data_IF_352157845437
#
_entry.id   IF_352157845437
#
_cell.length_a   1.000
_cell.length_b   1.000
_cell.length_c   1.000
_cell.angle_alpha   90.00
_cell.angle_beta   90.00
_cell.angle_gamma   90.00
#
_symmetry.space_group_name_H-M   'P 1'
#
loop_
_entity.id
_entity.type
_entity.pdbx_description
1 polymer ?
#
# COMPACT_ATOMS: atom_id res chain seq x y z
N UNK A 1 -18.49 2.82 -19.17
CA UNK A 1 -17.18 3.13 -19.25
C UNK A 1 -16.45 3.05 -18.01
N UNK A 2 -15.29 2.04 -17.97
CA UNK A 2 -14.48 1.34 -16.50
C UNK A 2 -13.34 2.06 -16.65
N UNK A 3 -12.96 2.34 -15.96
CA UNK A 3 -11.69 2.65 -14.86
C UNK A 3 -10.69 1.75 -14.12
N UNK A 4 -10.43 0.94 -14.39
CA UNK A 4 -9.66 -0.21 -13.74
C UNK A 4 -8.33 0.02 -14.40
N UNK A 5 -7.05 0.97 -12.99
CA UNK A 5 -6.05 1.60 -13.49
C UNK A 5 -5.53 1.33 -11.59
N UNK A 6 -3.93 0.74 -11.67
CA UNK A 6 -3.79 -0.42 -11.22
C UNK A 6 -2.93 -0.47 -9.52
N UNK A 7 -3.76 -1.16 -8.82
CA UNK A 7 -3.03 -1.44 -7.76
C UNK A 7 -1.81 -1.11 -6.40
N UNK A 8 -0.90 -1.44 -7.79
CA UNK A 8 0.44 -0.98 -7.72
C UNK A 8 1.53 0.02 -8.74
N UNK A 9 2.18 0.86 -8.46
CA UNK A 9 2.79 1.86 -9.38
C UNK A 9 2.45 1.26 -10.98
N UNK A 10 2.12 2.47 -11.36
CA UNK A 10 2.27 2.75 -13.00
C UNK A 10 2.52 4.55 -12.81
N UNK A 11 4.08 4.52 -13.46
CA UNK A 11 4.63 5.74 -13.92
C UNK A 11 4.05 6.24 -15.23
N UNK A 12 4.06 7.37 -15.05
CA UNK A 12 4.20 8.62 -16.54
C UNK A 12 2.81 8.78 -17.05
N UNK A 13 2.57 10.52 -17.36
CA UNK A 13 1.65 11.36 -17.93
C UNK A 13 0.19 11.20 -17.72
N UNK A 14 -0.37 13.00 -17.18
CA UNK A 14 -1.80 13.59 -16.99
C UNK A 14 -2.14 13.17 -16.02
N UNK A 15 -2.49 14.34 -15.00
CA UNK A 15 -3.36 14.83 -14.03
C UNK A 15 -4.32 14.04 -13.53
N UNK A 16 -4.33 13.64 -11.90
CA UNK A 16 -4.72 14.30 -11.04
C UNK A 16 -4.83 13.01 -9.69
N UNK A 17 -5.35 13.78 -8.43
CA UNK A 17 -5.31 13.43 -7.11
C UNK A 17 -4.54 12.80 -6.26
N UNK A 18 -2.94 13.66 -6.57
CA UNK A 18 -1.97 12.78 -5.56
C UNK A 18 -1.13 14.69 -5.71
N UNK A 19 -0.55 15.00 -4.68
CA UNK A 19 0.33 16.30 -4.68
C UNK A 19 1.90 15.37 -5.73
N UNK A 20 2.23 15.94 -6.47
CA UNK A 20 3.50 15.70 -7.47
C UNK A 20 4.57 15.19 -6.84
N UNK A 21 4.58 15.81 -5.51
CA UNK A 21 5.72 15.80 -4.52
C UNK A 21 5.39 14.29 -3.33
N UNK A 22 4.08 13.82 -3.23
CA UNK A 22 4.04 12.73 -2.58
C UNK A 22 3.83 11.47 -3.65
N UNK A 23 3.62 12.23 -4.56
CA UNK A 23 3.93 10.74 -5.79
C UNK A 23 5.04 10.74 -6.34
N UNK A 24 5.94 11.57 -6.15
CA UNK A 24 7.26 11.31 -6.07
C UNK A 24 8.02 10.72 -4.90
N UNK A 25 7.72 10.80 -3.92
CA UNK A 25 7.77 9.94 -2.92
C UNK A 25 7.66 8.57 -2.44
N UNK A 26 6.48 8.03 -2.88
CA UNK A 26 5.98 6.67 -3.31
C UNK A 26 6.89 6.07 -4.58
N UNK A 27 6.83 6.86 -5.49
CA UNK A 27 7.62 6.12 -6.90
C UNK A 27 9.06 6.24 -6.62
N UNK A 28 10.09 6.60 -5.31
CA UNK A 28 11.16 7.04 -5.33
C UNK A 28 11.50 5.90 -4.29
N UNK A 29 10.60 5.39 -3.19
CA UNK A 29 9.94 4.25 -2.53
C UNK A 29 10.38 2.90 -3.12
N UNK A 30 9.03 3.17 -4.44
CA UNK A 30 8.88 1.82 -4.76
C UNK A 30 10.40 1.01 -5.87
N UNK A 31 10.94 2.51 -6.69
CA UNK A 31 12.09 2.02 -7.43
C UNK A 31 13.09 1.78 -6.33
N UNK A 32 12.97 1.65 -6.01
CA UNK A 32 14.01 1.34 -4.47
C UNK A 32 13.82 0.01 -3.97
N UNK A 33 12.28 -0.48 -3.39
CA UNK A 33 12.21 -1.48 -3.28
C UNK A 33 11.75 -2.77 -4.06
N UNK A 34 11.75 -2.40 -5.54
CA UNK A 34 11.73 -3.51 -6.50
C UNK A 34 13.01 -3.43 -7.41
N UNK A 35 14.31 -2.66 -6.90
CA UNK A 35 15.47 -2.68 -6.82
C UNK A 35 15.94 -4.06 -6.01
N UNK A 36 15.69 -4.24 -4.67
CA UNK A 36 16.17 -4.79 -4.13
C UNK A 36 14.78 -6.04 -4.17
N UNK A 37 13.74 -6.28 -4.33
CA UNK A 37 12.64 -7.64 -4.21
C UNK A 37 11.96 -7.12 -5.75
N UNK A 38 12.81 -7.24 -6.62
CA UNK A 38 11.94 -7.28 -8.48
C UNK A 38 10.68 -8.31 -8.39
N UNK A 39 9.55 -7.71 -8.81
CA UNK A 39 8.57 -8.03 -9.05
C UNK A 39 8.64 -8.59 -10.95
N UNK A 40 7.65 -9.42 -11.36
CA UNK A 40 7.95 -9.69 -12.90
C UNK A 40 6.61 -9.00 -13.21
N UNK A 41 7.06 -8.90 -14.19
CA UNK A 41 5.60 -8.29 -15.40
C UNK A 41 4.32 -8.76 -15.15
N UNK A 42 4.28 -9.84 -15.21
CA UNK A 42 2.92 -10.95 -15.10
C UNK A 42 2.48 -11.39 -13.33
N UNK A 43 3.17 -10.89 -12.60
CA UNK A 43 2.35 -10.15 -11.18
C UNK A 43 1.82 -9.04 -11.09
N UNK A 44 2.67 -8.33 -11.88
CA UNK A 44 2.61 -6.28 -11.65
C UNK A 44 0.92 -6.50 -12.12
N UNK A 45 0.91 -7.76 -13.77
CA UNK A 45 -0.36 -7.68 -14.09
C UNK A 45 -1.48 -8.17 -13.74
N UNK A 46 -1.34 -9.24 -12.97
CA UNK A 46 -2.34 -9.53 -11.88
C UNK A 46 -2.76 -8.91 -11.03
N UNK A 47 -1.99 -8.26 -10.31
CA UNK A 47 -2.26 -6.89 -9.65
C UNK A 47 -3.50 -5.83 -10.14
N UNK A 48 -2.87 -5.62 -11.34
CA UNK A 48 -3.51 -4.27 -12.29
C UNK A 48 -5.00 -4.97 -12.38
N UNK A 49 -5.18 -5.97 -12.90
CA UNK A 49 -6.28 -6.56 -13.33
C UNK A 49 -7.54 -7.68 -13.00
N UNK A 50 -6.46 -8.23 -11.57
CA UNK A 50 -7.44 -9.14 -10.98
C UNK A 50 -7.83 -8.43 -9.58
N UNK A 51 -7.10 -7.24 -9.16
CA UNK A 51 -7.31 -6.74 -7.71
C UNK A 51 -6.92 -7.94 -6.79
N UNK A 52 -5.59 -8.80 -7.24
CA UNK A 52 -4.93 -9.66 -6.48
C UNK A 52 -3.69 -9.10 -5.54
N UNK A 53 -3.68 -9.65 -4.44
CA UNK A 53 -2.78 -8.95 -3.79
C UNK A 53 -1.45 -10.67 -3.75
N UNK A 54 -0.50 -10.00 -4.60
CA UNK A 54 0.73 -10.53 -4.90
C UNK A 54 1.50 -11.87 -3.97
N UNK A 55 1.70 -12.76 -3.55
CA UNK A 55 2.05 -13.37 -2.82
C UNK A 55 3.14 -14.28 -2.67
N UNK A 56 4.14 -13.75 -3.95
CA UNK A 56 5.67 -14.13 -4.10
C UNK A 56 6.38 -13.75 -2.87
N UNK A 57 7.64 -14.29 -2.85
CA UNK A 57 8.06 -13.84 -1.60
C UNK A 57 8.99 -12.61 -2.02
N UNK A 58 9.19 -11.66 -3.24
CA UNK A 58 9.54 -11.04 -3.78
C UNK A 58 8.39 -9.81 -3.61
N UNK A 59 7.64 -9.81 -3.91
CA UNK A 59 6.06 -9.09 -3.88
C UNK A 59 6.09 -9.02 -2.18
N UNK A 60 5.78 -9.64 -1.26
CA UNK A 60 5.59 -9.65 0.29
C UNK A 60 6.84 -9.06 0.64
N UNK A 61 8.02 -8.90 0.15
CA UNK A 61 9.28 -8.37 0.91
C UNK A 61 9.29 -6.94 0.29
N UNK A 62 8.95 -6.96 -1.21
CA UNK A 62 8.77 -5.30 -1.62
C UNK A 62 7.56 -4.07 -0.69
N UNK A 63 6.59 -4.90 -0.43
CA UNK A 63 5.27 -4.51 0.33
C UNK A 63 5.87 -3.85 1.92
N UNK A 64 6.97 -5.25 2.34
CA UNK A 64 7.44 -4.76 3.63
C UNK A 64 8.87 -3.16 3.50
N UNK A 65 9.44 -3.81 2.27
CA UNK A 65 10.44 -2.43 2.30
C UNK A 65 9.52 -0.80 1.93
N UNK A 66 8.55 -0.86 1.63
CA UNK A 66 7.23 0.29 1.38
C UNK A 66 6.81 0.42 2.63
N UNK A 67 6.53 -0.34 3.29
CA UNK A 67 6.35 0.07 4.75
C UNK A 67 7.15 0.81 5.49
N UNK A 68 8.39 0.04 5.23
CA UNK A 68 10.10 0.76 6.04
C UNK A 68 9.89 1.95 5.24
N UNK A 69 9.92 2.19 4.25
CA UNK A 69 9.78 3.65 3.98
C UNK A 69 9.43 4.63 4.01
N UNK A 70 8.09 4.34 4.10
CA UNK A 70 6.94 5.23 4.94
C UNK A 70 7.21 5.14 6.57
N UNK A 71 7.93 4.49 7.36
CA UNK A 71 8.16 4.21 8.64
C UNK A 71 7.04 4.01 9.28
N UNK A 72 5.90 3.48 8.72
CA UNK A 72 5.11 2.32 9.27
C UNK A 72 5.59 1.20 9.45
N UNK A 73 6.54 0.18 9.31
CA UNK A 73 7.30 -0.61 10.13
C UNK A 73 8.31 -0.27 9.98
N UNK A 74 9.23 -0.83 11.39
CA UNK A 74 10.63 -0.01 12.22
C UNK A 74 10.68 -1.41 13.10
N UNK A 75 12.18 -1.64 13.14
CA UNK A 75 12.55 -2.44 14.15
C UNK A 75 11.68 -3.74 14.52
N UNK A 76 11.13 -4.47 13.56
CA UNK A 76 9.84 -5.27 14.03
C UNK A 76 8.61 -5.14 14.32
N UNK A 77 8.38 -3.89 14.15
CA UNK A 77 7.04 -3.48 14.73
C UNK A 77 6.41 -2.37 13.85
N UNK A 78 4.76 -3.04 13.82
CA UNK A 78 4.10 -1.74 12.64
C UNK A 78 3.72 -0.56 13.74
N UNK A 79 3.77 0.83 13.11
CA UNK A 79 4.04 2.09 13.84
C UNK A 79 2.41 2.67 13.15
N UNK A 80 1.66 1.94 13.87
CA UNK A 80 0.12 2.50 13.42
C UNK A 80 -0.01 3.92 13.27
N UNK A 81 0.54 4.76 14.22
CA UNK A 81 0.45 6.27 14.23
C UNK A 81 1.35 7.00 12.66
N UNK A 82 2.13 6.18 12.53
CA UNK A 82 2.46 6.90 11.19
C UNK A 82 1.96 6.37 9.94
N UNK A 83 1.02 4.81 9.64
CA UNK A 83 0.12 4.24 9.15
C UNK A 83 -1.07 5.38 9.16
N UNK A 84 -1.71 5.81 10.02
CA UNK A 84 -2.41 6.52 9.93
C UNK A 84 -2.16 8.27 9.43
N UNK A 85 -1.24 8.63 9.77
CA UNK A 85 -0.46 10.04 9.28
C UNK A 85 -0.48 9.79 7.65
N UNK A 86 0.13 8.57 6.93
CA UNK A 86 0.71 8.40 6.11
C UNK A 86 -1.37 8.30 5.14
N UNK A 87 -2.28 7.48 5.56
CA UNK A 87 -3.41 8.06 5.32
C UNK A 87 -4.60 9.52 5.12
N UNK A 88 -3.57 9.79 5.65
CA UNK A 88 -3.79 11.66 6.01
C UNK A 88 -3.14 12.38 4.76
N UNK A 89 -2.03 12.45 4.29
CA UNK A 89 -0.88 12.45 3.47
C UNK A 89 -1.60 12.36 2.22
N UNK A 90 -1.81 10.94 2.07
CA UNK A 90 -2.56 10.15 0.66
C UNK A 90 -3.36 10.64 0.55
N UNK A 91 -4.51 11.35 1.16
CA UNK A 91 -5.61 11.31 0.83
C UNK A 91 -6.07 12.72 1.57
N UNK A 92 -4.88 13.76 1.22
CA UNK A 92 -5.53 14.78 1.68
C UNK A 92 -6.13 16.06 1.28
N UNK A 93 -6.79 15.60 0.02
CA UNK A 93 -7.32 16.21 -0.74
C UNK A 93 -9.05 15.42 -0.82
N UNK A 94 -9.15 14.17 -0.08
CA UNK A 94 -10.27 13.58 -0.02
C UNK A 94 -10.53 12.92 1.77
N UNK A 95 -11.53 13.99 2.92
CA UNK A 95 -11.40 13.65 4.09
C UNK A 95 -12.21 12.20 4.51
N UNK A 96 -13.25 11.87 3.31
CA UNK A 96 -13.80 10.80 3.52
C UNK A 96 -13.21 9.48 3.06
N UNK A 97 -12.17 10.01 2.09
CA UNK A 97 -10.98 8.56 1.57
C UNK A 97 -10.32 8.68 2.66
N UNK A 98 -9.71 9.67 3.71
CA UNK A 98 -8.85 9.77 4.26
C UNK A 98 -9.24 8.69 5.84
N UNK A 99 -10.41 9.26 6.34
CA UNK A 99 -11.24 8.43 7.17
C UNK A 99 -11.33 6.68 6.90
N UNK A 100 -11.60 6.85 5.74
CA UNK A 100 -11.85 5.44 5.54
C UNK A 100 -10.77 4.52 5.78
N UNK A 101 -9.54 4.97 5.12
CA UNK A 101 -8.27 4.70 5.15
C UNK A 101 -7.52 4.47 6.58
N UNK A 102 -8.24 5.47 7.49
CA UNK A 102 -7.71 5.01 8.71
C UNK A 102 -8.68 3.70 9.34
N UNK A 103 -9.98 3.59 8.94
CA UNK A 103 -10.75 2.26 9.41
C UNK A 103 -9.90 1.08 9.01
N UNK A 104 -9.39 1.60 7.84
CA UNK A 104 -8.38 0.01 7.05
C UNK A 104 -7.27 0.27 8.34
N UNK A 105 -6.72 0.97 8.68
CA UNK A 105 -5.30 0.57 9.55
C UNK A 105 -5.69 0.07 10.57
N UNK A 106 -6.67 0.99 11.79
CA UNK A 106 -7.14 0.62 12.74
C UNK A 106 -7.60 -1.15 12.81
N UNK A 107 -8.55 -1.04 11.88
CA UNK A 107 -9.08 -2.87 11.30
C UNK A 107 -8.14 -3.61 11.57
N UNK A 108 -7.32 -3.67 10.40
CA UNK A 108 -5.94 -4.33 10.33
C UNK A 108 -5.10 -4.38 11.10
N UNK A 109 -4.51 -3.76 12.27
CA UNK A 109 -3.88 -3.82 13.23
C UNK A 109 -4.23 -4.17 14.29
N UNK A 110 -5.71 -4.18 14.11
CA UNK A 110 -6.18 -5.16 15.30
C UNK A 110 -6.60 -6.57 14.88
N UNK A 111 -6.66 -6.79 13.98
CA UNK A 111 -6.54 -8.40 13.42
C UNK A 111 -5.58 -8.99 12.83
N UNK A 112 -4.39 -7.96 12.67
CA UNK A 112 -3.46 -8.90 12.26
C UNK A 112 -2.12 -8.92 13.58
N UNK A 113 -2.35 -7.86 14.19
CA UNK A 113 -1.75 -7.29 15.19
C UNK A 113 -0.43 -6.37 14.79
N UNK A 114 0.39 -6.07 16.38
CA UNK A 114 1.65 -4.88 15.79
C UNK A 114 3.33 -5.75 15.34
N UNK A 115 3.39 -6.66 15.78
CA UNK A 115 4.42 -7.65 16.01
C UNK A 115 4.85 -8.19 14.49
N UNK A 116 5.85 -7.68 14.33
CA UNK A 116 6.45 -8.24 12.96
C UNK A 116 7.63 -9.33 12.47
N UNK A 117 8.08 -9.34 13.70
CA UNK A 117 9.73 -9.79 14.33
C UNK A 117 10.25 -10.57 13.77
N UNK A 118 8.99 -11.55 13.34
CA UNK A 118 9.25 -12.76 12.98
C UNK A 118 9.48 -13.02 11.66
N UNK A 119 8.49 -12.21 10.99
CA UNK A 119 8.98 -12.32 9.42
C UNK A 119 8.07 -11.04 8.87
N UNK A 120 8.90 -10.09 8.49
CA UNK A 120 8.28 -8.69 8.43
C UNK A 120 7.52 -8.80 6.92
N UNK A 121 7.85 -9.94 5.93
CA UNK A 121 7.32 -9.53 4.66
C UNK A 121 6.16 -10.52 4.57
N UNK A 122 6.22 -11.44 5.69
CA UNK A 122 4.80 -12.25 5.31
C UNK A 122 3.48 -11.44 6.43
N UNK A 123 4.60 -10.45 8.00
CA UNK A 123 3.27 -9.15 8.19
C UNK A 123 2.97 -8.35 7.39
N UNK A 124 3.88 -7.72 6.36
CA UNK A 124 3.22 -6.69 5.40
C UNK A 124 2.41 -7.85 4.33
N UNK A 125 2.38 -8.95 4.18
CA UNK A 125 1.43 -9.21 3.27
C UNK A 125 -0.06 -10.06 3.83
N UNK A 126 -0.02 -10.36 5.00
CA UNK A 126 -0.79 -10.10 5.63
C UNK A 126 -2.05 -8.49 6.02
N UNK A 127 -1.10 -7.84 5.98
CA UNK A 127 -1.72 -6.48 6.31
C UNK A 127 -2.36 -5.91 4.86
N UNK A 128 -1.62 -6.04 3.66
CA UNK A 128 -1.99 -6.20 2.59
C UNK A 128 -3.61 -6.66 2.31
N UNK A 129 -3.35 -8.09 2.50
CA UNK A 129 -4.58 -8.70 2.16
C UNK A 129 -6.02 -8.09 2.96
N UNK A 130 -5.46 -8.02 4.45
CA UNK A 130 -6.74 -7.38 5.28
C UNK A 130 -7.57 -5.91 4.84
N UNK A 131 -6.46 -4.91 3.93
CA UNK A 131 -5.93 -4.11 3.87
C UNK A 131 -7.30 -4.42 3.09
N UNK A 132 -7.11 -4.84 1.43
CA UNK A 132 -7.62 -5.36 0.57
C UNK A 132 -8.98 -5.63 0.81
N UNK A 133 -9.23 -6.69 1.65
CA UNK A 133 -10.63 -7.33 1.92
C UNK A 133 -11.54 -6.22 2.77
N UNK A 134 -11.11 -5.42 3.29
CA UNK A 134 -11.60 -4.44 4.59
C UNK A 134 -12.58 -3.28 3.41
N UNK A 135 -11.26 -2.70 2.72
CA UNK A 135 -11.45 -2.22 1.67
C UNK A 135 -12.78 -1.95 0.51
N UNK A 136 -12.63 -3.67 -0.31
CA UNK A 136 -14.00 -3.90 -0.85
C UNK A 136 -15.14 -3.39 -0.25
N UNK A 137 -15.43 -4.04 1.38
CA UNK A 137 -16.52 -3.61 2.05
C UNK A 137 -17.00 -1.81 2.51
N UNK A 138 -16.08 -1.10 2.12
CA UNK A 138 -16.11 0.34 2.25
C UNK A 138 -16.38 1.12 1.37
N UNK A 139 -16.33 0.32 0.18
CA UNK A 139 -16.44 0.94 -1.30
C UNK A 139 -14.53 1.90 -1.36
N UNK A 140 -13.93 1.60 -0.41
CA UNK A 140 -12.84 2.34 -0.85
C UNK A 140 -12.28 1.86 -2.30
N UNK A 141 -11.92 2.77 -3.53
CA UNK A 141 -11.50 2.87 -4.41
C UNK A 141 -10.11 3.12 -4.01
N UNK A 142 -9.10 2.32 -4.24
CA UNK A 142 -7.80 2.90 -3.90
C UNK A 142 -7.38 4.15 -4.68
N UNK A 143 -6.74 5.30 -4.13
CA UNK A 143 -6.29 6.26 -4.29
C UNK A 143 -6.23 6.70 -6.39
N UNK A 144 -6.83 7.29 -6.70
CA UNK A 144 -6.73 7.20 -8.54
C UNK A 144 -4.84 8.15 -8.53
N UNK A 145 -3.99 7.66 -8.38
CA UNK A 145 -2.73 8.25 -9.01
C UNK A 145 -2.10 8.21 -10.16
#
# INVERSE_FOLDING_TARGET
MNPLIPVLLVVCAAATRGDEQTNAMVAKAFNKCNGEFPIGDDEMKGVREKSTVPDSHNAKCLMACMLKEGKILRDGKYEKENAIVMADVLNKDDPAAADKAKQLVETCATQVGSDASADECEFAYKMAVCAAGEAKKLGVRPPDF
#
